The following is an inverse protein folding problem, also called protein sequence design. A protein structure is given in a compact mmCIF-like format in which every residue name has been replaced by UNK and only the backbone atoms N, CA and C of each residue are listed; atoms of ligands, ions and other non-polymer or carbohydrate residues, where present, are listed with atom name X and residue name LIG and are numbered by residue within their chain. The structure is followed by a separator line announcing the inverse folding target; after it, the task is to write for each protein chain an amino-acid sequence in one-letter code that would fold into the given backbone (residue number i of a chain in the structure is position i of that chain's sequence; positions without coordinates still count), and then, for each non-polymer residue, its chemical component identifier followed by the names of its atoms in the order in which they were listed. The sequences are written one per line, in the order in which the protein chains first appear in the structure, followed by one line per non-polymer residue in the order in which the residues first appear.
data_IF_474009784626
#
_entry.id   IF_474009784626
#
_cell.length_a   1.000
_cell.length_b   1.000
_cell.length_c   1.000
_cell.angle_alpha   90.00
_cell.angle_beta   90.00
_cell.angle_gamma   90.00
#
_symmetry.space_group_name_H-M   'P 1'
#
loop_
_entity.id
_entity.type
_entity.pdbx_description
1 polymer ?
#
# COMPACT_ATOMS: atom_id res chain seq x y z
N UNK A 1 0.41 -4.11 -11.31
CA UNK A 1 1.33 -3.02 -11.87
C UNK A 1 0.32 -1.86 -11.01
N UNK A 2 1.04 -0.34 -11.33
CA UNK A 2 0.29 0.81 -10.80
C UNK A 2 -0.83 1.10 -11.92
N UNK A 3 -0.73 0.93 -13.41
CA UNK A 3 -1.58 1.18 -14.37
C UNK A 3 -2.78 1.14 -14.27
N UNK A 4 -3.63 2.01 -14.05
CA UNK A 4 -5.27 1.85 -13.41
C UNK A 4 -5.54 2.07 -11.96
N UNK A 5 -4.72 2.29 -11.57
CA UNK A 5 -4.99 2.33 -9.82
C UNK A 5 -4.79 3.82 -9.13
N UNK A 6 -4.53 4.53 -10.17
CA UNK A 6 -4.06 6.08 -9.78
C UNK A 6 -3.09 6.29 -8.70
N UNK A 7 -2.05 5.30 -8.77
CA UNK A 7 -1.20 5.26 -8.17
C UNK A 7 0.18 5.58 -8.74
N UNK A 8 0.94 6.32 -8.61
CA UNK A 8 2.19 6.89 -9.18
C UNK A 8 3.81 6.21 -8.60
N UNK A 9 4.46 5.45 -9.22
CA UNK A 9 5.79 4.99 -8.91
C UNK A 9 6.39 6.15 -7.73
N UNK A 10 7.48 5.93 -6.72
CA UNK A 10 7.81 6.82 -6.00
C UNK A 10 9.15 6.93 -6.33
N UNK A 11 9.93 7.92 -7.21
CA UNK A 11 11.27 8.10 -7.90
C UNK A 11 12.22 8.12 -6.03
N UNK A 12 13.10 7.32 -6.50
CA UNK A 12 14.21 7.04 -5.11
C UNK A 12 15.63 7.17 -5.97
N UNK A 13 16.45 8.01 -5.24
CA UNK A 13 17.79 8.53 -5.26
C UNK A 13 18.49 7.76 -4.46
N UNK A 14 19.61 6.96 -4.59
CA UNK A 14 20.22 6.92 -3.16
C UNK A 14 21.30 8.07 -2.76
N UNK A 15 20.90 8.45 -1.32
CA UNK A 15 21.29 9.52 -1.10
C UNK A 15 22.85 9.20 -0.72
N UNK A 16 23.46 8.67 0.10
CA UNK A 16 24.76 8.08 0.49
C UNK A 16 25.11 6.47 0.61
N UNK A 17 26.61 6.64 0.76
CA UNK A 17 26.79 5.35 0.47
C UNK A 17 26.29 4.31 1.91
N UNK A 18 25.80 3.29 1.96
CA UNK A 18 25.15 2.91 3.25
C UNK A 18 25.44 1.24 2.23
N UNK A 19 25.77 -0.04 3.21
CA UNK A 19 25.92 -1.31 2.75
C UNK A 19 24.04 -1.63 2.63
N UNK A 20 23.22 -0.96 3.61
CA UNK A 20 21.80 -2.07 3.31
C UNK A 20 20.92 -0.49 3.25
N UNK A 21 19.92 0.08 2.86
CA UNK A 21 18.69 0.52 2.47
C UNK A 21 17.15 -0.39 2.87
N UNK A 22 16.58 -0.51 3.61
CA UNK A 22 15.36 -0.55 3.93
C UNK A 22 13.83 -0.19 3.80
N UNK A 23 13.81 -0.79 2.11
CA UNK A 23 12.16 0.44 1.69
C UNK A 23 11.09 -1.26 2.17
N UNK A 24 10.20 -0.13 1.99
CA UNK A 24 9.03 -0.62 2.63
C UNK A 24 8.38 -1.09 1.30
N UNK A 25 7.80 -2.72 1.60
CA UNK A 25 7.22 -3.33 0.61
C UNK A 25 5.87 -4.05 1.45
N UNK A 26 5.70 -3.63 2.24
CA UNK A 26 3.90 -3.50 2.71
C UNK A 26 2.98 -2.37 2.10
N UNK A 27 3.26 -1.14 1.90
CA UNK A 27 2.92 0.35 1.16
C UNK A 27 2.05 0.68 2.18
N UNK A 28 2.03 0.47 3.61
CA UNK A 28 1.51 1.25 4.50
C UNK A 28 2.46 2.03 5.49
N UNK A 29 3.68 2.25 5.36
CA UNK A 29 4.43 2.91 5.76
C UNK A 29 4.07 4.82 5.82
N UNK A 30 4.70 5.21 7.14
CA UNK A 30 4.17 6.55 7.54
C UNK A 30 5.55 7.41 6.78
N UNK A 31 6.99 7.18 6.50
CA UNK A 31 8.34 7.61 5.37
C UNK A 31 8.23 6.78 4.53
N UNK A 32 7.78 6.95 3.18
CA UNK A 32 8.21 6.61 2.48
C UNK A 32 9.37 7.31 1.81
N UNK A 33 10.54 6.56 1.08
CA UNK A 33 10.17 5.24 0.63
C UNK A 33 10.60 3.91 1.65
N UNK A 34 11.35 4.36 3.24
CA UNK A 34 11.72 3.21 4.03
C UNK A 34 10.56 3.11 4.23
N UNK A 35 11.38 1.62 5.38
CA UNK A 35 10.40 0.94 6.13
C UNK A 35 10.57 1.56 7.76
N UNK A 36 9.03 1.86 8.44
CA UNK A 36 9.03 2.01 9.76
C UNK A 36 8.63 1.16 10.50
N UNK A 37 8.73 -0.40 9.84
CA UNK A 37 7.98 -1.31 11.29
C UNK A 37 6.43 -1.01 10.84
N UNK A 38 5.46 -0.72 10.50
CA UNK A 38 3.82 -0.54 10.77
C UNK A 38 3.42 -1.76 10.36
N UNK A 39 4.39 -2.53 9.26
CA UNK A 39 4.15 -3.99 8.95
C UNK A 39 3.76 -4.84 9.91
N UNK A 40 4.11 -4.51 11.14
CA UNK A 40 3.85 -5.44 12.21
C UNK A 40 2.73 -5.64 13.04
N UNK A 41 1.82 -4.47 12.83
CA UNK A 41 0.18 -4.22 13.60
C UNK A 41 -0.63 -3.91 12.34
N UNK A 42 -0.43 -4.16 11.27
CA UNK A 42 -1.42 -4.30 9.82
C UNK A 42 -2.34 -4.82 9.86
N UNK A 43 -2.02 -5.81 10.32
CA UNK A 43 -3.45 -7.04 10.29
C UNK A 43 -4.78 -6.51 10.45
N UNK A 44 -4.93 -5.99 11.51
CA UNK A 44 -6.26 -5.76 12.32
C UNK A 44 -6.70 -4.22 11.73
N UNK A 45 -5.55 -3.64 11.33
CA UNK A 45 -5.85 -1.85 10.85
C UNK A 45 -6.46 -2.09 9.08
N UNK A 46 -5.52 -3.22 8.70
CA UNK A 46 -5.97 -3.54 7.35
C UNK A 46 -7.59 -3.87 6.99
N UNK A 47 -7.96 -5.10 7.79
CA UNK A 47 -9.11 -6.00 8.13
C UNK A 47 -10.41 -4.70 7.79
N UNK A 48 -9.97 -3.55 9.09
CA UNK A 48 -10.71 -2.78 10.10
C UNK A 48 -11.08 -1.85 8.87
N UNK A 49 -10.21 -1.59 8.27
CA UNK A 49 -10.66 -0.42 6.61
C UNK A 49 -11.42 -0.78 6.08
N UNK A 50 -10.76 -1.91 5.63
CA UNK A 50 -11.78 -2.80 4.73
C UNK A 50 -13.32 -3.08 5.15
N UNK A 51 -13.12 -3.30 6.44
CA UNK A 51 -14.99 -3.53 6.63
C UNK A 51 -15.55 -2.38 6.99
N UNK A 52 -14.64 -0.93 7.10
CA UNK A 52 -15.45 0.16 7.12
C UNK A 52 -15.46 0.89 5.81
N UNK A 53 -14.59 0.30 4.81
CA UNK A 53 -14.62 1.01 3.34
C UNK A 53 -15.65 1.87 2.70
N UNK A 54 -16.26 3.15 2.52
CA UNK A 54 -17.30 3.35 2.33
C UNK A 54 -17.38 3.34 0.91
N UNK A 55 -16.57 2.97 -0.26
CA UNK A 55 -16.64 2.46 -1.41
C UNK A 55 -16.93 1.27 -1.58
N UNK A 56 -17.41 0.26 -0.56
CA UNK A 56 -17.61 -0.78 -1.06
C UNK A 56 -18.58 -1.35 -2.12
N UNK A 57 -19.27 -0.86 -2.22
CA UNK A 57 -19.91 -0.56 -3.49
C UNK A 57 -19.13 -0.63 -5.15
N UNK A 58 -18.17 -0.54 -5.35
CA UNK A 58 -16.76 -0.70 -6.04
C UNK A 58 -15.83 -1.66 -5.81
N UNK A 59 -15.90 -2.04 -5.00
CA UNK A 59 -15.19 -3.53 -4.73
C UNK A 59 -15.84 -4.82 -5.98
N UNK A 60 -15.33 -4.48 -6.93
CA UNK A 60 -15.42 -5.64 -8.03
C UNK A 60 -14.68 -6.26 -8.38
N UNK A 61 -14.96 -7.03 -9.39
CA UNK A 61 -13.25 -7.85 -10.08
C UNK A 61 -12.45 -6.66 -11.16
N UNK A 62 -13.52 -5.88 -11.68
CA UNK A 62 -12.72 -5.00 -12.71
C UNK A 62 -12.25 -3.98 -11.70
N UNK A 63 -12.12 -3.34 -10.67
CA UNK A 63 -11.73 -2.61 -10.00
C UNK A 63 -10.34 -3.50 -9.39
N UNK A 64 -9.07 -2.86 -9.69
CA UNK A 64 -7.74 -2.96 -9.37
C UNK A 64 -7.55 -3.06 -8.29
N UNK A 65 -7.74 -2.08 -7.19
CA UNK A 65 -7.53 -1.75 -5.77
C UNK A 65 -8.03 -0.74 -5.65
N UNK A 66 -9.04 -0.79 -4.65
CA UNK A 66 -9.51 0.38 -3.89
C UNK A 66 -8.80 1.20 -2.69
N UNK A 67 -8.41 2.43 -3.38
CA UNK A 67 -7.10 3.25 -2.75
C UNK A 67 -7.35 3.92 -1.30
N UNK A 68 -8.73 3.75 -1.36
CA UNK A 68 -9.26 4.01 0.45
C UNK A 68 -8.92 2.91 1.50
N UNK A 69 -8.94 1.69 1.02
CA UNK A 69 -9.05 0.62 2.13
C UNK A 69 -7.96 -0.31 1.80
N UNK A 70 -7.38 -0.24 0.52
CA UNK A 70 -6.67 -1.59 0.46
C UNK A 70 -7.27 -2.66 0.02
N UNK A 71 -8.62 -3.05 -0.70
CA UNK A 71 -9.09 -4.46 -0.82
C UNK A 71 -9.00 -4.55 -2.45
N UNK A 72 -8.54 -5.33 -2.96
CA UNK A 72 -7.90 -5.78 -3.91
C UNK A 72 -8.94 -7.65 -4.47
N UNK A 73 -9.16 -7.29 -5.62
CA UNK A 73 -9.83 -8.46 -5.98
C UNK A 73 -9.15 -9.83 -5.88
N UNK A 74 -9.55 -11.20 -6.06
CA UNK A 74 -8.96 -12.26 -5.76
C UNK A 74 -9.01 -12.52 -7.43
N UNK A 75 -8.00 -13.28 -7.76
CA UNK A 75 -7.10 -13.35 -8.78
C UNK A 75 -7.62 -14.82 -9.53
#
# INVERSE_FOLDING_TARGET
SHKGTGIKPIRWVVPESQILYQICNCKYTNNPPYCDATHIYLPTEVLDRKATCKNKSFHTDTCKLCTQCGWVPDF
#
